data_IF_296824414964
#
_entry.id   IF_296824414964
#
_cell.length_a   1.000
_cell.length_b   1.000
_cell.length_c   1.000
_cell.angle_alpha   90.00
_cell.angle_beta   90.00
_cell.angle_gamma   90.00
#
_symmetry.space_group_name_H-M   'P 1'
#
loop_
_entity.id
_entity.type
_entity.pdbx_description
1 polymer ?
#
# COMPACT_ATOMS: atom_id res chain seq x y z
N UNK A 1 -4.03 -18.75 6.74
CA UNK A 1 -2.48 -17.81 6.42
C UNK A 1 -2.95 -17.78 4.94
N UNK A 2 -2.59 -16.09 5.04
CA UNK A 2 -3.39 -15.72 3.91
C UNK A 2 -2.19 -15.94 2.28
N UNK A 3 -2.40 -16.19 1.71
CA UNK A 3 -1.47 -17.17 0.68
C UNK A 3 -0.65 -16.02 0.15
N UNK A 4 -0.61 -14.88 -0.32
CA UNK A 4 0.45 -14.13 -0.72
C UNK A 4 1.61 -13.45 0.36
N UNK A 5 0.69 -13.58 1.77
CA UNK A 5 2.00 -13.44 2.71
C UNK A 5 2.42 -14.69 2.93
N UNK A 6 2.27 -16.13 2.67
CA UNK A 6 3.17 -17.04 2.57
C UNK A 6 4.12 -17.47 1.49
N UNK A 7 3.57 -16.85 0.08
CA UNK A 7 4.26 -16.68 -0.90
C UNK A 7 5.81 -15.59 -1.03
N UNK A 8 5.49 -14.21 -0.38
CA UNK A 8 6.37 -13.41 0.58
C UNK A 8 7.70 -14.37 1.38
N UNK A 9 6.77 -14.87 1.92
CA UNK A 9 8.05 -15.35 3.02
C UNK A 9 9.18 -16.23 3.02
N UNK A 10 8.40 -17.30 1.63
CA UNK A 10 8.79 -18.47 0.46
C UNK A 10 9.80 -17.53 -0.13
N UNK A 11 9.62 -16.60 -0.79
CA UNK A 11 10.73 -15.72 -1.12
C UNK A 11 11.82 -15.08 -0.75
N UNK A 12 11.43 -14.39 0.58
CA UNK A 12 12.37 -13.29 1.17
C UNK A 12 12.65 -13.97 2.65
N UNK A 13 12.12 -15.10 3.05
CA UNK A 13 12.31 -15.05 4.14
C UNK A 13 11.62 -14.48 5.29
N UNK A 14 11.67 -13.35 5.41
CA UNK A 14 10.84 -12.45 6.03
C UNK A 14 9.31 -12.02 5.98
N UNK A 15 8.55 -11.32 7.04
CA UNK A 15 7.63 -11.03 6.81
C UNK A 15 7.83 -9.43 6.14
N UNK A 16 6.44 -8.81 5.27
CA UNK A 16 6.89 -7.62 5.02
C UNK A 16 6.37 -6.81 5.86
N UNK A 17 7.06 -5.58 6.49
CA UNK A 17 6.98 -4.28 7.62
C UNK A 17 5.88 -4.24 7.15
N UNK A 18 4.52 -4.23 8.57
CA UNK A 18 2.97 -3.85 8.65
C UNK A 18 3.15 -2.50 9.74
N UNK A 19 2.70 -1.83 8.92
CA UNK A 19 1.53 -0.60 9.35
C UNK A 19 0.90 -1.00 10.86
N UNK A 20 0.66 -0.27 11.94
CA UNK A 20 -0.08 -0.53 12.60
C UNK A 20 -1.62 -0.15 12.76
N UNK A 21 -1.69 0.85 11.54
CA UNK A 21 -3.40 0.84 11.20
C UNK A 21 -3.84 -0.58 9.61
N UNK A 22 -2.47 -1.09 9.43
CA UNK A 22 -3.11 -2.15 8.36
C UNK A 22 -3.02 -4.00 8.72
N UNK A 23 -3.55 -4.30 7.60
CA UNK A 23 -3.69 -5.83 7.97
C UNK A 23 -3.13 -6.45 7.10
N UNK A 24 -2.63 -7.83 7.21
CA UNK A 24 -1.83 -8.18 5.88
C UNK A 24 -2.75 -8.88 5.14
N UNK A 25 -4.13 -9.16 5.67
CA UNK A 25 -5.47 -9.49 5.05
C UNK A 25 -6.04 -8.18 4.29
N UNK A 26 -5.86 -6.85 4.29
CA UNK A 26 -5.86 -5.93 3.72
C UNK A 26 -5.70 -5.98 2.26
N UNK A 27 -6.71 -5.79 1.26
CA UNK A 27 -6.68 -6.00 -0.52
C UNK A 27 -5.47 -5.21 -0.88
N UNK A 28 -5.33 -3.77 -0.38
CA UNK A 28 -4.08 -3.53 -0.67
C UNK A 28 -2.64 -3.93 -0.19
N UNK A 29 -2.51 -4.39 0.89
CA UNK A 29 -1.40 -4.91 1.59
C UNK A 29 -0.75 -6.33 0.73
N UNK A 30 -2.22 -7.33 0.12
CA UNK A 30 -2.02 -8.22 -0.86
C UNK A 30 -1.55 -7.92 -2.13
N UNK A 31 -2.10 -6.93 -3.00
CA UNK A 31 -1.05 -5.98 -4.28
C UNK A 31 0.19 -5.75 -4.01
N UNK A 32 0.52 -5.28 -2.52
CA UNK A 32 1.25 -4.62 -2.82
C UNK A 32 2.31 -5.63 -2.67
N UNK A 33 1.76 -7.33 -1.69
CA UNK A 33 2.91 -8.10 -1.85
C UNK A 33 3.45 -9.00 -3.17
N UNK A 34 2.05 -9.10 -3.94
CA UNK A 34 2.03 -9.68 -5.39
C UNK A 34 3.02 -8.81 -5.57
N UNK A 35 3.01 -7.42 -5.63
CA UNK A 35 3.77 -6.82 -6.66
C UNK A 35 5.79 -7.24 -6.60
N UNK A 36 5.60 -6.97 -4.72
CA UNK A 36 7.18 -7.71 -4.50
C UNK A 36 7.56 -9.15 -5.26
N UNK A 37 6.55 -10.23 -4.56
CA UNK A 37 6.99 -11.00 -5.54
C UNK A 37 7.51 -11.46 -7.09
N UNK A 38 6.43 -10.65 -7.75
CA UNK A 38 7.39 -10.34 -9.07
C UNK A 38 8.12 -9.85 -9.43
N UNK A 39 8.41 -8.83 -8.77
CA UNK A 39 9.26 -7.96 -8.78
C UNK A 39 10.71 -8.87 -8.60
N UNK A 40 10.74 -9.45 -7.32
CA UNK A 40 11.99 -10.15 -6.77
C UNK A 40 12.72 -9.40 -5.79
N UNK A 41 11.92 -7.99 -4.88
CA UNK A 41 12.29 -7.44 -4.35
C UNK A 41 11.82 -7.23 -3.23
N UNK A 42 11.87 -7.11 -2.15
CA UNK A 42 11.39 -7.35 -0.74
C UNK A 42 10.11 -6.25 -0.55
N UNK A 43 9.62 -5.80 -0.05
CA UNK A 43 8.91 -4.53 0.27
C UNK A 43 9.68 -3.20 1.51
N UNK A 44 9.84 -1.98 1.12
CA UNK A 44 10.56 -1.24 1.93
C UNK A 44 9.42 -0.45 2.75
N UNK A 45 9.83 -0.10 3.93
CA UNK A 45 8.66 0.62 4.53
C UNK A 45 8.52 1.86 4.23
N UNK A 46 9.50 2.46 3.55
CA UNK A 46 8.64 3.77 2.48
C UNK A 46 8.37 3.75 1.28
N UNK A 47 7.86 2.48 0.99
CA UNK A 47 7.47 1.94 -0.51
C UNK A 47 5.91 1.75 0.76
N UNK A 48 5.74 1.19 1.42
CA UNK A 48 4.69 0.93 2.07
C UNK A 48 3.51 2.06 2.90
N UNK A 49 4.73 3.09 3.04
CA UNK A 49 4.12 4.43 3.47
C UNK A 49 4.20 5.06 2.44
N UNK A 50 4.92 5.05 1.71
CA UNK A 50 4.11 6.00 0.53
C UNK A 50 2.80 5.81 -0.40
N UNK A 51 2.69 4.01 -0.35
CA UNK A 51 1.48 3.74 -1.15
C UNK A 51 -0.44 4.23 0.15
N UNK A 52 0.03 4.24 0.98
CA UNK A 52 -0.79 4.08 1.79
C UNK A 52 -0.78 5.89 2.33
N UNK A 53 0.32 6.36 1.87
CA UNK A 53 -0.03 8.19 2.46
C UNK A 53 -0.58 8.94 1.32
N UNK A 54 -0.58 7.90 -0.23
CA UNK A 54 -0.64 8.57 -1.03
C UNK A 54 -2.38 8.59 -1.39
N UNK A 55 -2.85 7.41 -0.83
CA UNK A 55 -4.71 7.33 -0.47
C UNK A 55 -5.41 8.16 0.26
N UNK A 56 -4.57 9.09 1.44
CA UNK A 56 -5.15 9.80 1.91
C UNK A 56 -5.19 11.61 0.87
N UNK A 57 -3.84 11.38 -0.08
CA UNK A 57 -3.95 13.22 -0.49
C UNK A 57 -4.87 13.16 -1.49
N UNK A 58 -5.90 11.98 -1.69
CA UNK A 58 -7.19 12.26 -2.99
C UNK A 58 -8.17 12.86 -1.89
N UNK A 59 -7.89 13.77 -1.66
CA UNK A 59 -9.09 14.47 -1.06
C UNK A 59 -8.80 16.60 -1.32
N UNK A 60 -7.73 16.37 -2.14
CA UNK A 60 -7.84 18.06 -2.65
C UNK A 60 -7.45 18.12 -4.26
N UNK A 61 -8.03 17.76 -5.63
CA UNK A 61 -8.90 19.07 -5.85
C UNK A 61 -10.54 18.44 -6.20
N UNK A 62 -11.50 18.81 -4.80
CA UNK A 62 -12.36 18.56 -5.77
C UNK A 62 -12.41 20.20 -6.35
N UNK A 63 -12.56 20.74 -7.35
CA UNK A 63 -12.60 21.56 -8.39
C UNK A 63 -14.05 22.28 -7.73
N UNK A 64 -13.73 23.10 -6.27
CA UNK A 64 -14.83 24.34 -5.73
C UNK A 64 -14.15 25.30 -6.74
N UNK A 65 -14.65 25.50 -8.17
CA UNK A 65 -14.85 26.75 -8.73
C UNK A 65 -16.51 27.42 -7.53
N UNK A 66 -16.16 27.72 -6.44
CA UNK A 66 -17.27 28.52 -5.91
C UNK A 66 -17.38 30.24 -6.54
N UNK A 67 -18.42 30.26 -7.07
CA UNK A 67 -19.51 31.58 -7.23
C UNK A 67 -18.84 32.52 -6.66
N UNK A 68 -18.73 33.44 -7.58
CA UNK A 68 -18.84 34.94 -7.01
C UNK A 68 -17.57 35.84 -7.25
N UNK A 69 -17.37 36.62 -8.16
CA UNK A 69 -16.87 37.74 -8.40
C UNK A 69 -17.10 38.18 -10.18
N UNK A 70 -17.95 38.76 -10.89
CA UNK A 70 -18.94 40.35 -9.88
C UNK A 70 -19.45 40.71 -11.15
#
# INVERSE_FOLDING_TARGET
>A
MNKQLKEYFEMFGEFPFLLTTQSYDDEDYKILMIQAVNRGTPLTEEEIANYFKNDYDIVDDKKFNNFGRK
#
